data_IF_264292186338
#
_entry.id   IF_264292186338
#
_cell.length_a   1.000
_cell.length_b   1.000
_cell.length_c   1.000
_cell.angle_alpha   90.00
_cell.angle_beta   90.00
_cell.angle_gamma   90.00
#
_symmetry.space_group_name_H-M   'P 1'
#
loop_
_entity.id
_entity.type
_entity.pdbx_description
1 polymer ?
#
# COMPACT_ATOMS: atom_id res chain seq x y z
N UNK A 1 19.81 4.20 -11.48
CA UNK A 1 18.87 4.98 -10.79
C UNK A 1 17.90 4.65 -9.45
N UNK A 2 18.45 5.25 -8.47
CA UNK A 2 18.03 3.98 -7.33
C UNK A 2 16.95 4.78 -7.04
N UNK A 3 16.32 3.78 -6.26
CA UNK A 3 14.72 4.33 -5.70
C UNK A 3 15.03 4.58 -4.16
N UNK A 4 14.30 6.47 -3.80
CA UNK A 4 14.59 6.50 -3.10
C UNK A 4 13.00 6.41 -2.14
N UNK A 5 13.54 5.93 -0.95
CA UNK A 5 11.96 6.34 0.13
C UNK A 5 12.24 6.74 1.07
N UNK A 6 11.51 7.20 1.74
CA UNK A 6 11.51 7.77 3.27
C UNK A 6 11.63 6.95 4.45
N UNK A 7 11.59 5.72 4.28
CA UNK A 7 11.27 4.31 5.08
C UNK A 7 11.69 3.59 4.34
N UNK A 8 12.82 2.35 5.00
CA UNK A 8 13.14 1.32 4.25
C UNK A 8 13.06 -0.02 5.33
N UNK A 9 12.29 -0.95 5.30
CA UNK A 9 12.46 -2.02 6.00
C UNK A 9 13.51 -3.44 5.88
N UNK A 10 14.67 -3.61 7.03
CA UNK A 10 15.66 -3.86 7.12
C UNK A 10 15.71 -5.42 7.36
N UNK A 11 14.75 -5.82 8.04
CA UNK A 11 14.39 -6.54 9.06
C UNK A 11 13.31 -7.80 8.25
N UNK A 12 13.38 -9.12 8.29
CA UNK A 12 12.16 -9.87 8.01
C UNK A 12 11.12 -9.86 8.84
N UNK A 13 10.50 -9.25 9.73
CA UNK A 13 9.53 -9.27 9.99
C UNK A 13 8.93 -7.73 9.13
N UNK A 14 9.63 -6.91 9.23
CA UNK A 14 8.90 -6.13 8.61
C UNK A 14 8.93 -6.38 6.73
N UNK A 15 9.22 -6.98 6.45
CA UNK A 15 9.24 -7.50 4.98
C UNK A 15 8.13 -8.38 4.82
N UNK A 16 7.91 -9.22 5.69
CA UNK A 16 7.28 -10.25 5.87
C UNK A 16 5.50 -9.66 5.86
N UNK A 17 5.30 -8.28 6.86
CA UNK A 17 4.39 -7.59 7.03
C UNK A 17 3.99 -6.39 5.28
N UNK A 18 5.28 -5.87 5.17
CA UNK A 18 4.96 -5.77 3.36
C UNK A 18 4.15 -6.80 2.40
N UNK A 19 4.61 -7.98 2.28
CA UNK A 19 4.25 -8.89 1.66
C UNK A 19 2.87 -9.22 1.90
N UNK A 20 2.63 -9.26 3.19
CA UNK A 20 0.95 -9.52 3.60
C UNK A 20 0.29 -8.14 3.15
N UNK A 21 0.66 -7.27 3.61
CA UNK A 21 -0.02 -5.99 2.94
C UNK A 21 -0.40 -5.75 1.39
N UNK A 22 1.01 -6.78 0.90
CA UNK A 22 0.91 -6.21 -1.03
C UNK A 22 -1.00 -7.44 -1.12
N UNK A 23 -0.07 -8.75 -0.20
CA UNK A 23 -1.45 -10.05 -0.84
C UNK A 23 -2.85 -9.01 -0.24
N UNK A 24 -3.05 -8.35 0.22
CA UNK A 24 -4.34 -7.96 0.76
C UNK A 24 -4.82 -6.84 -0.19
N UNK A 25 -3.59 -6.18 -0.97
CA UNK A 25 -4.05 -5.45 -2.21
C UNK A 25 -3.80 -5.99 -3.63
N UNK A 26 -4.95 -6.89 -4.15
CA UNK A 26 -5.04 -7.23 -5.69
C UNK A 26 -5.14 -5.76 -6.70
N UNK A 27 -4.76 -6.53 -7.94
CA UNK A 27 -5.40 -5.69 -8.67
C UNK A 27 -6.58 -5.13 -9.09
N UNK A 28 -7.11 -3.94 -9.34
CA UNK A 28 -8.63 -3.68 -9.33
C UNK A 28 -9.54 -3.86 -8.11
N UNK A 29 -9.03 -3.90 -7.08
CA UNK A 29 -10.04 -4.13 -5.88
C UNK A 29 -9.93 -2.75 -4.76
N UNK A 30 -11.37 -2.79 -4.98
CA UNK A 30 -11.98 -1.33 -3.81
C UNK A 30 -11.35 -1.57 -2.40
N UNK A 31 -10.44 -0.88 -1.76
CA UNK A 31 -9.60 -0.87 0.05
C UNK A 31 -9.94 0.35 0.25
N UNK A 32 -10.07 0.49 1.66
CA UNK A 32 -9.61 1.22 2.32
C UNK A 32 -8.12 1.38 3.11
N UNK A 33 -7.18 2.43 2.78
CA UNK A 33 -6.10 2.39 3.94
C UNK A 33 -5.65 3.25 4.96
N UNK A 34 -5.51 2.44 6.04
CA UNK A 34 -5.53 3.59 7.53
C UNK A 34 -4.00 3.65 7.02
N UNK A 35 -3.37 5.02 7.32
CA UNK A 35 -2.43 5.63 7.61
C UNK A 35 -2.15 5.68 9.03
N UNK A 36 -0.59 5.73 9.50
CA UNK A 36 -0.39 5.27 11.00
C UNK A 36 -0.47 7.15 11.32
N UNK A 37 -0.60 8.14 10.64
CA UNK A 37 -0.94 9.41 10.53
C UNK A 37 -2.62 9.67 11.85
N UNK A 38 -3.24 8.58 11.43
CA UNK A 38 -4.79 8.41 11.27
C UNK A 38 -5.73 8.61 10.19
N UNK A 39 -5.07 9.28 9.55
CA UNK A 39 -5.70 9.43 8.14
C UNK A 39 -6.13 8.06 7.55
N UNK A 40 -7.39 8.08 6.64
CA UNK A 40 -7.41 6.94 5.61
C UNK A 40 -8.03 7.36 4.42
N UNK A 41 -7.46 6.46 3.70
CA UNK A 41 -7.57 6.54 1.77
C UNK A 41 -8.26 5.40 1.47
N UNK A 42 -9.69 5.98 0.65
CA UNK A 42 -10.14 4.74 -0.27
C UNK A 42 -9.89 5.27 -1.50
N UNK A 43 -9.94 3.89 -1.96
CA UNK A 43 -9.75 3.97 -3.52
C UNK A 43 -9.42 2.47 -4.18
N UNK A 44 -9.42 2.57 -5.49
CA UNK A 44 -9.62 1.20 -6.42
C UNK A 44 -7.73 0.90 -6.46
N UNK A 45 -7.26 -0.24 -6.01
CA UNK A 45 -6.34 -0.41 -6.38
C UNK A 45 -5.78 -0.17 -8.18
N UNK A 46 -4.64 0.14 -8.51
CA UNK A 46 -4.51 0.36 -9.60
C UNK A 46 -3.63 -0.68 -10.51
N UNK A 47 -2.77 -1.12 -9.92
CA UNK A 47 -1.98 -2.01 -9.48
C UNK A 47 -1.16 -2.60 -8.24
N UNK A 48 -1.20 -4.01 -8.83
CA UNK A 48 -0.69 -4.40 -7.17
C UNK A 48 0.56 -4.17 -7.59
N UNK A 49 0.82 -3.94 -6.01
CA UNK A 49 1.76 -3.27 -5.66
C UNK A 49 3.10 -4.16 -5.57
N UNK A 50 4.28 -3.90 -5.36
CA UNK A 50 5.26 -5.05 -5.39
C UNK A 50 6.45 -4.08 -4.91
N UNK A 51 7.00 -5.38 -3.77
CA UNK A 51 7.97 -5.21 -2.87
C UNK A 51 9.21 -4.54 -3.48
N UNK A 52 10.46 -4.06 -3.30
CA UNK A 52 11.21 -3.54 -4.33
C UNK A 52 12.51 -3.05 -3.07
N UNK A 53 13.75 -3.06 -3.57
CA UNK A 53 14.63 -2.19 -2.75
C UNK A 53 14.79 -0.86 -3.46
N UNK A 54 14.68 -0.55 -2.04
CA UNK A 54 14.57 1.31 -1.91
C UNK A 54 15.86 1.49 -1.14
N UNK A 55 16.41 3.27 -1.25
CA UNK A 55 17.21 3.44 -0.21
C UNK A 55 16.86 4.75 0.43
N UNK A 56 17.57 4.46 1.83
CA UNK A 56 16.33 5.67 2.72
C UNK A 56 17.04 7.03 2.19
N UNK A 57 17.16 8.01 3.17
CA UNK A 57 17.95 9.42 3.39
C UNK A 57 19.39 9.11 3.83
N UNK A 58 19.44 8.47 5.18
CA UNK A 58 20.93 7.45 5.37
C UNK A 58 21.43 6.70 4.51
N UNK A 59 21.36 6.37 3.45
CA UNK A 59 22.06 6.25 2.06
C UNK A 59 21.66 3.94 2.50
N UNK A 60 20.31 3.78 3.49
CA UNK A 60 20.08 2.67 3.84
C UNK A 60 19.42 1.89 2.74
N UNK A 61 20.17 0.63 2.80
CA UNK A 61 19.47 -0.21 1.54
C UNK A 61 18.18 -1.37 2.39
N UNK A 62 16.83 -1.28 2.18
CA UNK A 62 15.99 -2.12 2.55
C UNK A 62 14.53 -2.26 1.01
N UNK A 63 14.17 -2.80 2.10
CA UNK A 63 12.88 -3.29 1.17
C UNK A 63 11.37 -2.36 1.30
N UNK A 64 10.54 -1.82 0.29
CA UNK A 64 9.93 -1.31 0.71
C UNK A 64 8.40 -1.31 -0.53
N UNK A 65 7.44 -0.98 -0.53
CA UNK A 65 6.15 -0.66 -1.35
C UNK A 65 5.69 0.02 -1.37
N UNK A 66 5.16 0.71 -2.98
CA UNK A 66 4.53 1.57 -3.26
C UNK A 66 2.96 1.30 -3.21
N UNK A 67 1.43 1.69 -2.95
CA UNK A 67 0.50 1.18 -3.92
C UNK A 67 -0.14 2.10 -4.38
N UNK A 68 -0.59 2.15 -5.51
CA UNK A 68 -1.40 3.35 -5.88
C UNK A 68 -2.99 3.02 -5.93
N UNK A 69 -3.15 4.08 -5.35
CA UNK A 69 -5.19 4.05 -5.61
C UNK A 69 -5.88 4.74 -6.59
N UNK A 70 -6.69 4.67 -7.49
CA UNK A 70 -7.69 5.26 -8.42
C UNK A 70 -8.64 5.27 -7.40
N UNK A 71 -9.46 6.80 -8.42
CA UNK A 71 -11.24 6.63 -8.34
C UNK A 71 -11.47 6.63 -9.89
N UNK A 72 -12.57 5.43 -9.59
CA UNK A 72 -12.91 5.56 -10.73
C UNK A 72 -14.22 6.93 -11.08
N UNK A 73 -14.59 7.52 -9.77
CA UNK A 73 -15.70 8.39 -9.64
C UNK A 73 -15.21 9.62 -9.98
N UNK A 74 -13.77 9.97 -9.36
CA UNK A 74 -12.74 11.21 -9.54
C UNK A 74 -11.93 10.82 -10.58
N UNK A 75 -11.86 11.09 -12.24
CA UNK A 75 -11.20 11.10 -13.26
C UNK A 75 -10.02 11.74 -13.23
N UNK A 76 -8.87 10.97 -13.12
CA UNK A 76 -7.34 11.82 -12.92
C UNK A 76 -6.70 11.94 -11.51
N UNK A 77 -8.04 11.78 -10.15
CA UNK A 77 -7.68 10.95 -9.18
C UNK A 77 -6.57 9.81 -9.05
N UNK A 78 -5.80 10.34 -8.41
CA UNK A 78 -4.76 9.01 -8.38
C UNK A 78 -3.01 9.22 -7.18
N UNK A 79 -3.62 8.42 -6.16
CA UNK A 79 -2.43 8.64 -4.97
C UNK A 79 -1.94 7.45 -4.60
N UNK A 80 -0.21 8.40 -5.01
CA UNK A 80 0.34 7.31 -4.19
C UNK A 80 0.69 7.31 -2.87
N UNK A 81 0.40 5.98 -2.31
CA UNK A 81 0.68 5.31 -0.58
C UNK A 81 1.98 4.36 -0.61
N UNK A 82 2.99 4.99 0.56
CA UNK A 82 3.79 3.85 1.11
C UNK A 82 3.26 2.91 2.20
N UNK A 83 3.69 1.79 1.99
CA UNK A 83 2.95 0.61 2.86
C UNK A 83 3.24 0.46 4.30
N UNK A 84 5.23 1.34 4.02
CA UNK A 84 5.56 1.46 5.39
C UNK A 84 4.26 2.32 6.25
N UNK A 85 3.91 2.96 5.68
CA UNK A 85 2.80 4.20 6.41
C UNK A 85 1.27 3.42 6.15
N UNK A 86 1.20 2.35 6.04
CA UNK A 86 -0.40 1.76 6.17
C UNK A 86 -0.46 0.68 7.53
N UNK A 87 -1.09 1.09 8.29
CA UNK A 87 -1.48 0.40 9.79
C UNK A 87 -2.40 -0.63 9.04
N UNK A 88 -3.10 -0.57 8.25
CA UNK A 88 -4.03 -1.37 8.09
C UNK A 88 -4.82 -1.29 6.59
N UNK A 89 -5.34 -2.12 6.15
CA UNK A 89 -6.19 -2.33 4.95
C UNK A 89 -7.86 -3.27 5.55
N UNK A 90 -8.66 -2.29 4.77
CA UNK A 90 -9.93 -3.18 4.50
C UNK A 90 -10.31 -2.86 3.47
N UNK A 91 -10.93 -4.30 2.89
CA UNK A 91 -11.90 -4.29 1.39
C UNK A 91 -13.18 -4.09 1.74
N UNK A 92 -13.25 -3.31 0.78
CA UNK A 92 -14.92 -2.83 0.17
C UNK A 92 -15.47 -3.83 -0.06
N UNK A 93 -14.67 -4.85 -1.27
CA UNK A 93 -14.90 -5.62 -1.96
C UNK A 93 -15.80 -6.84 -1.81
N UNK A 94 -15.25 -6.97 -0.40
CA UNK A 94 -15.62 -7.89 0.31
C UNK A 94 -17.10 -7.99 1.22
N UNK A 95 -17.78 -7.26 0.92
CA UNK A 95 -19.32 -5.94 1.64
C UNK A 95 -20.49 -7.65 0.85
N UNK A 96 -20.20 -8.52 -0.13
CA UNK A 96 -21.01 -9.29 -0.22
C UNK A 96 -20.70 -10.90 0.70
N UNK A 97 -20.66 -10.69 1.71
CA UNK A 97 -20.42 -11.77 2.49
C UNK A 97 -21.79 -11.23 3.93
N UNK A 98 -23.22 -10.23 3.78
CA UNK A 98 -23.85 -10.58 4.74
C UNK A 98 -25.08 -10.04 4.10
N UNK A 99 -26.21 -10.72 3.43
CA UNK A 99 -27.90 -10.53 3.26
C UNK A 99 -28.23 -11.85 2.83
N UNK A 100 -29.17 -12.79 3.73
CA UNK A 100 -30.17 -13.64 3.62
C UNK A 100 -30.23 -15.03 3.00
#
# INVERSE_FOLDING_TARGET
>A
MGRAAACVFTDADGIRKLESLVHQLPANSHVVVLLRDGSSCDGVVSVRPSVQVFRDHDDREGINAIVKLERPDVPGWSQRIWLDQVVRVEHLDSGMASES
#
